data_IF_080993136058
#
_entry.id   IF_080993136058
#
_cell.length_a   1.000
_cell.length_b   1.000
_cell.length_c   1.000
_cell.angle_alpha   90.00
_cell.angle_beta   90.00
_cell.angle_gamma   90.00
#
_symmetry.space_group_name_H-M   'P 1'
#
loop_
_entity.id
_entity.type
_entity.pdbx_description
1 polymer ?
#
# COMPACT_ATOMS: atom_id res chain seq x y z
N UNK A 1 13.26 -16.93 0.35
CA UNK A 1 12.63 -15.94 0.53
C UNK A 1 11.25 -16.30 1.27
N UNK A 2 11.36 -15.54 2.66
CA UNK A 2 10.53 -14.96 3.69
C UNK A 2 8.86 -14.64 3.58
N UNK A 3 9.19 -13.72 2.55
CA UNK A 3 7.94 -13.05 2.41
C UNK A 3 7.64 -12.63 0.95
N UNK A 4 6.39 -13.32 0.91
CA UNK A 4 5.71 -13.02 -1.14
C UNK A 4 4.93 -12.78 -0.51
N UNK A 5 4.36 -11.22 -1.84
CA UNK A 5 3.06 -10.60 -1.62
C UNK A 5 2.28 -11.23 -2.93
N UNK A 6 0.84 -10.83 -2.60
CA UNK A 6 0.17 -11.05 -3.57
C UNK A 6 -0.69 -9.54 -3.67
N UNK A 7 -1.26 -9.51 -4.83
CA UNK A 7 -2.54 -8.61 -5.00
C UNK A 7 -3.75 -9.36 -5.64
N UNK A 8 -5.00 -8.70 -4.80
CA UNK A 8 -6.54 -9.58 -5.33
C UNK A 8 -6.80 -8.96 -6.04
N UNK A 9 -6.81 -8.39 -7.57
CA UNK A 9 -6.89 -7.57 -8.25
C UNK A 9 -6.79 -8.17 -9.61
N UNK A 10 -8.10 -9.53 -10.44
CA UNK A 10 -8.48 -10.25 -11.25
C UNK A 10 -8.51 -8.94 -12.55
N UNK A 11 -9.13 -7.42 -12.22
CA UNK A 11 -9.29 -6.37 -13.57
C UNK A 11 -7.91 -6.12 -14.24
N UNK A 12 -6.44 -6.21 -13.33
CA UNK A 12 -5.39 -5.15 -13.70
C UNK A 12 -5.58 -4.42 -13.83
N UNK A 13 -6.19 -3.22 -13.55
CA UNK A 13 -6.90 -2.25 -13.73
C UNK A 13 -6.28 -1.06 -12.27
N UNK A 14 -5.25 -0.04 -12.20
CA UNK A 14 -4.37 0.41 -11.41
C UNK A 14 -4.76 2.08 -11.57
N UNK A 15 -4.67 2.42 -12.65
CA UNK A 15 -4.74 3.61 -12.67
C UNK A 15 -5.55 3.74 -14.14
N UNK A 16 -5.92 5.17 -14.34
CA UNK A 16 -6.61 5.46 -15.55
C UNK A 16 -5.61 6.13 -16.21
N UNK A 17 -4.54 6.95 -16.20
CA UNK A 17 -3.13 7.38 -17.35
C UNK A 17 -1.75 7.16 -16.33
N UNK A 18 -1.13 7.50 -17.58
CA UNK A 18 0.68 7.88 -17.04
C UNK A 18 0.64 9.03 -17.63
N UNK A 19 1.02 10.60 -17.20
CA UNK A 19 0.90 11.97 -17.19
C UNK A 19 1.82 12.63 -16.66
N UNK A 20 2.27 13.59 -17.40
CA UNK A 20 2.39 14.88 -16.31
C UNK A 20 1.61 15.53 -15.47
N UNK A 21 1.28 15.28 -14.41
CA UNK A 21 0.26 16.11 -13.11
C UNK A 21 0.93 17.23 -12.58
N UNK A 22 0.02 18.11 -11.72
CA UNK A 22 0.61 19.31 -11.45
C UNK A 22 1.37 18.80 -10.06
N UNK A 23 1.77 17.90 -9.65
CA UNK A 23 2.53 17.91 -8.93
C UNK A 23 3.83 16.91 -9.40
N UNK A 24 4.48 16.62 -10.39
CA UNK A 24 4.93 15.64 -10.65
C UNK A 24 6.73 16.68 -11.34
N UNK A 25 6.64 18.06 -10.82
CA UNK A 25 7.77 18.46 -11.17
C UNK A 25 8.19 18.78 -12.86
N UNK A 26 7.50 17.78 -13.44
CA UNK A 26 7.27 17.87 -15.19
C UNK A 26 7.36 16.42 -15.54
N UNK A 27 7.52 15.44 -14.69
CA UNK A 27 8.02 14.23 -14.89
C UNK A 27 6.61 13.85 -15.02
N UNK A 28 6.74 12.27 -16.05
CA UNK A 28 5.86 11.87 -15.78
C UNK A 28 5.25 10.43 -14.69
N UNK A 29 4.12 10.45 -13.97
CA UNK A 29 3.18 10.11 -12.65
C UNK A 29 2.18 9.02 -13.18
N UNK A 30 1.89 8.34 -12.38
CA UNK A 30 0.45 7.73 -12.38
C UNK A 30 -0.72 8.44 -11.63
N UNK A 31 -1.68 8.80 -12.54
CA UNK A 31 -2.96 9.29 -12.34
C UNK A 31 -3.70 8.60 -12.07
N UNK A 32 -5.02 8.78 -11.14
CA UNK A 32 -5.94 8.44 -11.03
C UNK A 32 -7.35 9.17 -11.05
N UNK A 33 -8.23 9.15 -12.31
CA UNK A 33 -9.43 9.79 -12.27
C UNK A 33 -10.19 8.69 -12.47
N UNK A 34 -11.09 9.00 -11.83
CA UNK A 34 -12.42 7.99 -11.51
C UNK A 34 -13.54 8.41 -12.33
N UNK A 35 -13.64 9.45 -13.74
CA UNK A 35 -14.74 9.66 -14.42
C UNK A 35 -13.88 8.53 -15.56
N UNK A 36 -12.59 8.63 -15.88
CA UNK A 36 -12.12 8.39 -16.50
C UNK A 36 -12.01 6.91 -16.57
N UNK A 37 -11.81 6.33 -15.32
CA UNK A 37 -12.00 4.32 -14.97
C UNK A 37 -13.50 4.57 -15.50
N UNK A 38 -14.57 5.12 -15.14
CA UNK A 38 -16.01 4.46 -14.87
C UNK A 38 -16.35 4.77 -16.12
N UNK A 39 -15.89 5.49 -17.17
CA UNK A 39 -16.26 5.48 -18.61
C UNK A 39 -15.83 4.33 -18.93
N UNK A 40 -14.73 3.27 -18.83
CA UNK A 40 -14.32 2.30 -19.53
C UNK A 40 -15.00 1.16 -19.59
N UNK A 41 -15.82 0.33 -20.41
CA UNK A 41 -16.16 -0.94 -20.71
C UNK A 41 -15.69 -1.86 -19.43
N UNK A 42 -17.02 -3.02 -19.24
CA UNK A 42 -16.22 -3.86 -17.97
C UNK A 42 -14.65 -4.50 -18.42
N UNK A 43 -14.20 -4.80 -17.39
CA UNK A 43 -12.48 -4.99 -17.77
C UNK A 43 -12.34 -6.57 -18.16
N UNK A 44 -12.99 -7.61 -17.81
CA UNK A 44 -13.72 -9.09 -18.26
C UNK A 44 -14.75 -9.66 -19.12
N UNK A 45 -14.84 -10.44 -19.26
CA UNK A 45 -16.78 -11.04 -19.96
C UNK A 45 -17.62 -10.34 -19.20
N UNK A 46 -17.90 -10.78 -18.17
CA UNK A 46 -18.83 -10.07 -17.65
C UNK A 46 -18.41 -9.50 -16.36
N UNK A 47 -19.37 -8.52 -15.40
CA UNK A 47 -19.24 -8.13 -14.46
C UNK A 47 -19.09 -9.49 -13.27
N UNK A 48 -18.69 -9.46 -12.16
CA UNK A 48 -18.63 -10.54 -11.12
C UNK A 48 -19.05 -9.47 -9.73
N UNK A 49 -19.81 -10.66 -8.48
CA UNK A 49 -20.54 -10.06 -7.35
C UNK A 49 -19.61 -10.46 -6.90
N UNK A 50 -19.54 -9.19 -5.42
CA UNK A 50 -18.70 -9.18 -4.42
C UNK A 50 -18.70 -10.66 -3.41
N UNK A 51 -19.46 -11.32 -3.55
CA UNK A 51 -19.47 -13.22 -2.67
C UNK A 51 -18.21 -13.87 -3.89
N UNK A 52 -18.17 -13.34 -5.50
CA UNK A 52 -17.54 -14.90 -5.98
C UNK A 52 -15.92 -13.85 -5.62
N UNK A 53 -15.83 -13.22 -5.39
CA UNK A 53 -14.86 -12.20 -5.14
C UNK A 53 -14.19 -13.04 -3.87
N UNK A 54 -14.94 -13.14 -3.20
CA UNK A 54 -14.41 -13.74 -1.51
C UNK A 54 -14.16 -15.13 -1.55
N UNK A 55 -15.26 -15.66 -2.04
CA UNK A 55 -15.26 -17.11 -2.59
C UNK A 55 -14.02 -17.55 -3.38
N UNK A 56 -13.40 -16.52 -4.06
CA UNK A 56 -12.08 -16.90 -4.89
C UNK A 56 -11.22 -16.90 -3.85
N UNK A 57 -10.93 -15.93 -3.38
CA UNK A 57 -9.84 -15.52 -2.20
C UNK A 57 -9.85 -16.75 -1.29
N UNK A 58 -11.23 -17.45 -0.87
CA UNK A 58 -11.24 -18.10 0.21
C UNK A 58 -10.66 -19.65 -0.29
N UNK A 59 -10.89 -19.73 -1.54
CA UNK A 59 -10.72 -21.16 -2.16
C UNK A 59 -9.08 -21.33 -2.81
N UNK A 60 -8.22 -20.10 -2.94
CA UNK A 60 -7.04 -19.59 -2.71
C UNK A 60 -6.15 -19.80 -1.77
N UNK A 61 -7.10 -19.59 -0.49
CA UNK A 61 -6.16 -19.60 1.11
C UNK A 61 -6.25 -20.48 1.12
N UNK A 62 -7.10 -21.45 1.17
CA UNK A 62 -7.56 -23.08 1.89
C UNK A 62 -6.05 -23.67 1.39
N UNK A 63 -6.10 -23.48 -0.11
CA UNK A 63 -4.58 -23.95 -0.28
C UNK A 63 -3.45 -23.52 -0.82
N UNK A 64 -3.07 -22.33 -0.55
CA UNK A 64 -1.75 -21.73 -0.12
C UNK A 64 -1.54 -21.29 0.95
N UNK A 65 -1.94 -21.58 2.06
CA UNK A 65 -1.69 -21.34 3.56
C UNK A 65 -1.29 -22.66 3.98
N UNK A 66 -1.29 -24.00 4.10
CA UNK A 66 -0.75 -25.04 3.97
C UNK A 66 0.77 -25.08 3.50
N UNK A 67 0.66 -24.65 2.29
CA UNK A 67 2.22 -24.59 1.22
C UNK A 67 3.04 -23.72 1.97
N UNK A 68 2.56 -22.33 2.52
CA UNK A 68 2.86 -21.11 3.26
C UNK A 68 3.28 -21.44 4.53
N UNK A 69 3.01 -22.08 5.16
CA UNK A 69 3.28 -22.68 7.28
C UNK A 69 4.23 -24.06 6.42
N UNK A 70 4.09 -25.37 5.73
CA UNK A 70 5.04 -26.06 5.38
C UNK A 70 6.80 -25.07 5.14
N UNK A 71 6.39 -24.48 3.96
CA UNK A 71 7.76 -23.62 3.48
C UNK A 71 8.12 -22.52 4.22
N UNK A 72 7.62 -21.76 5.65
CA UNK A 72 7.85 -21.21 6.50
C UNK A 72 8.27 -19.53 5.41
N UNK A 73 6.71 -19.33 4.49
CA UNK A 73 7.04 -18.00 3.78
C UNK A 73 5.70 -17.59 4.21
N UNK A 74 5.41 -16.11 4.25
CA UNK A 74 4.66 -15.39 4.35
C UNK A 74 3.90 -14.67 3.39
N UNK A 75 2.53 -14.57 3.52
CA UNK A 75 1.45 -13.85 2.28
C UNK A 75 1.33 -12.69 2.59
N UNK A 76 1.67 -11.84 2.10
CA UNK A 76 1.75 -10.27 2.08
C UNK A 76 0.40 -9.87 1.29
N UNK A 77 -0.88 -9.43 1.69
CA UNK A 77 -1.84 -9.25 1.11
C UNK A 77 -1.83 -7.46 0.75
N UNK A 78 -1.56 -7.13 -0.60
CA UNK A 78 -1.74 -5.79 -1.19
C UNK A 78 -3.28 -5.58 -1.21
N UNK A 79 -3.34 -3.70 -1.04
CA UNK A 79 -5.11 -3.50 -1.08
C UNK A 79 -5.27 -3.31 -2.14
N UNK A 80 -6.38 -3.51 -2.70
CA UNK A 80 -6.62 -3.13 -4.44
C UNK A 80 -6.45 -1.50 -4.32
N UNK A 81 -6.51 -0.77 -5.54
CA UNK A 81 -5.49 0.23 -5.92
C UNK A 81 -5.79 0.56 -7.69
N UNK A 82 -7.24 1.10 -7.13
CA UNK A 82 -7.44 2.32 -6.19
C UNK A 82 -8.32 1.55 -5.31
N UNK A 83 -8.29 2.02 -4.04
CA UNK A 83 -8.85 1.55 -3.00
C UNK A 83 -10.61 1.77 -2.81
N UNK A 84 -11.44 1.29 -4.25
CA UNK A 84 -12.81 1.23 -4.12
C UNK A 84 -13.27 0.10 -4.62
N UNK A 85 -14.59 0.13 -4.08
CA UNK A 85 -15.80 -1.41 -4.17
C UNK A 85 -15.67 -1.86 -5.26
N UNK A 86 -15.77 -1.22 -6.26
CA UNK A 86 -15.51 -1.94 -7.84
C UNK A 86 -15.29 -0.56 -8.62
N UNK A 87 -14.10 -1.33 -9.17
CA UNK A 87 -13.67 -0.98 -10.77
C UNK A 87 -13.95 -1.76 -12.00
N UNK A 88 -14.71 -1.02 -13.22
CA UNK A 88 -14.86 -1.82 -14.48
C UNK A 88 -15.76 -2.86 -14.16
N UNK A 89 -16.29 -2.89 -13.44
CA UNK A 89 -17.33 -4.43 -12.94
C UNK A 89 -16.74 -5.31 -12.48
N UNK A 90 -15.22 -5.46 -11.89
CA UNK A 90 -15.06 -5.94 -10.82
C UNK A 90 -14.98 -5.43 -8.96
N UNK A 91 -15.38 -6.07 -8.80
CA UNK A 91 -15.59 -5.80 -7.18
C UNK A 91 -14.03 -6.28 -6.94
N UNK A 92 -13.56 -4.85 -5.68
CA UNK A 92 -12.34 -4.98 -4.83
C UNK A 92 -12.58 -6.02 -3.46
N UNK A 93 -11.49 -6.61 -3.39
CA UNK A 93 -10.95 -7.54 -2.50
C UNK A 93 -11.10 -6.87 -1.09
N UNK A 94 -10.12 -5.75 -1.24
CA UNK A 94 -9.03 -5.04 0.11
C UNK A 94 -9.59 -3.58 -0.30
N UNK A 95 -10.34 -3.23 0.01
CA UNK A 95 -10.49 -1.08 -0.86
C UNK A 95 -10.76 -0.60 0.89
N UNK A 96 -11.07 -1.06 1.78
CA UNK A 96 -10.72 -0.85 3.35
C UNK A 96 -10.45 -1.55 4.54
N UNK A 97 -10.19 -0.86 5.66
CA UNK A 97 -9.31 -1.90 7.23
C UNK A 97 -10.09 -3.19 7.08
N UNK A 98 -11.65 -2.86 7.38
CA UNK A 98 -12.99 -3.74 7.43
C UNK A 98 -12.44 -5.15 6.19
N UNK A 99 -12.24 -4.42 5.02
CA UNK A 99 -12.00 -5.93 4.26
C UNK A 99 -10.69 -6.56 4.57
N UNK A 100 -9.67 -6.04 5.28
CA UNK A 100 -8.61 -7.00 6.38
C UNK A 100 -8.85 -7.66 7.21
N UNK A 101 -9.45 -7.09 8.01
CA UNK A 101 -10.26 -7.92 8.98
C UNK A 101 -10.97 -9.13 8.56
N UNK A 102 -11.50 -8.93 7.64
CA UNK A 102 -12.34 -10.25 7.36
C UNK A 102 -11.44 -10.89 6.35
N UNK A 103 -10.54 -10.46 5.90
CA UNK A 103 -9.59 -11.25 5.24
C UNK A 103 -8.90 -12.17 5.89
N UNK A 104 -8.48 -11.73 7.31
CA UNK A 104 -7.83 -12.22 8.02
C UNK A 104 -8.53 -13.18 9.33
N UNK A 105 -9.49 -12.83 8.76
CA UNK A 105 -10.91 -13.48 10.04
C UNK A 105 -11.06 -15.08 8.46
N UNK A 106 -10.94 -15.23 7.49
CA UNK A 106 -11.33 -15.70 6.54
C UNK A 106 -10.31 -16.84 6.58
N UNK A 107 -8.81 -16.50 6.63
CA UNK A 107 -8.00 -17.51 7.20
C UNK A 107 -7.54 -17.94 8.52
N UNK A 108 -8.85 -17.85 9.24
CA UNK A 108 -8.57 -18.24 10.56
C UNK A 108 -6.98 -17.66 11.62
N UNK A 109 -6.90 -16.12 11.26
CA UNK A 109 -6.01 -15.49 11.72
C UNK A 109 -4.63 -16.32 11.69
N UNK A 110 -4.45 -16.93 10.68
CA UNK A 110 -3.31 -17.48 10.46
C UNK A 110 -1.95 -16.50 10.35
N UNK A 111 -0.71 -17.03 11.10
CA UNK A 111 0.16 -16.10 11.16
C UNK A 111 1.02 -15.72 9.64
N UNK A 112 0.42 -16.68 8.61
CA UNK A 112 1.28 -16.70 7.26
C UNK A 112 0.26 -15.92 6.53
N UNK A 113 -0.65 -15.33 6.42
CA UNK A 113 -1.38 -14.46 6.17
C UNK A 113 -1.17 -13.17 6.97
N UNK A 114 -0.56 -11.66 6.24
CA UNK A 114 -0.66 -10.33 6.52
C UNK A 114 -0.66 -9.79 5.53
N UNK A 115 -0.31 -8.24 5.75
CA UNK A 115 -0.39 -7.51 4.74
C UNK A 115 1.11 -7.06 3.98
N UNK A 116 0.60 -6.19 2.87
CA UNK A 116 1.39 -5.40 2.01
C UNK A 116 1.25 -3.96 2.99
N UNK A 117 1.46 -3.35 3.16
CA UNK A 117 0.48 -2.65 3.89
C UNK A 117 0.88 -1.24 2.53
N UNK A 118 0.49 -0.85 1.70
CA UNK A 118 0.71 0.59 0.99
C UNK A 118 -0.16 1.81 1.48
N UNK A 119 0.62 2.55 2.09
CA UNK A 119 0.63 3.93 2.67
C UNK A 119 -0.56 4.73 1.78
N UNK A 120 0.08 4.88 0.24
CA UNK A 120 -0.81 5.53 -0.35
C UNK A 120 -2.17 5.08 -0.33
N UNK A 121 -2.21 4.07 -0.79
CA UNK A 121 -3.95 2.93 -0.68
C UNK A 121 -4.84 4.15 0.53
N UNK A 122 -4.08 3.46 1.54
CA UNK A 122 -4.70 4.81 2.70
C UNK A 122 -5.12 6.34 2.41
N UNK A 123 -3.93 6.84 2.03
CA UNK A 123 -3.89 8.20 1.49
C UNK A 123 -4.71 8.46 0.27
N UNK A 124 -5.37 7.77 -0.95
CA UNK A 124 -6.25 7.90 -2.00
C UNK A 124 -7.84 7.61 -1.34
N UNK A 125 -8.05 7.13 -0.30
CA UNK A 125 -9.81 7.17 0.37
C UNK A 125 -9.46 7.56 1.44
N UNK A 126 -10.36 9.06 1.88
CA UNK A 126 -11.21 8.95 3.19
C UNK A 126 -11.78 7.83 3.79
N UNK A 127 -12.21 7.36 2.82
CA UNK A 127 -13.23 5.93 3.50
C UNK A 127 -11.94 4.20 3.65
N UNK A 128 -10.90 4.53 3.57
CA UNK A 128 -9.98 3.34 3.93
C UNK A 128 -9.78 2.96 5.04
N UNK A 129 -9.43 3.82 6.20
CA UNK A 129 -9.32 3.62 7.61
C UNK A 129 -8.68 4.93 8.20
N UNK A 130 -8.07 4.51 9.91
CA UNK A 130 -7.56 5.68 9.83
C UNK A 130 -6.04 5.00 9.78
N UNK A 131 -5.31 5.82 8.95
CA UNK A 131 -3.79 4.99 9.09
C UNK A 131 -3.27 4.80 10.10
N UNK A 132 -2.85 5.99 10.93
CA UNK A 132 -2.14 6.18 12.08
C UNK A 132 -2.47 5.20 13.25
N UNK A 133 -3.66 4.99 13.15
CA UNK A 133 -4.30 3.52 14.33
C UNK A 133 -4.30 2.01 13.77
N UNK A 134 -4.34 2.24 12.55
CA UNK A 134 -4.32 1.15 11.54
C UNK A 134 -3.18 0.28 11.54
N UNK A 135 -1.99 1.73 11.60
CA UNK A 135 -0.45 0.93 11.70
C UNK A 135 -0.09 0.42 13.02
N UNK A 136 -0.25 1.48 13.95
CA UNK A 136 -0.27 0.70 15.06
C UNK A 136 -1.23 -0.32 16.04
N UNK A 137 -2.50 -0.90 15.22
CA UNK A 137 -2.98 -2.15 15.47
C UNK A 137 -2.40 -3.44 14.57
N UNK A 138 -2.49 -3.24 13.13
CA UNK A 138 -1.79 -4.27 12.81
C UNK A 138 -0.18 -4.77 12.89
N UNK A 139 0.64 -3.66 13.41
CA UNK A 139 1.97 -3.35 14.13
C UNK A 139 1.91 -4.42 15.39
N UNK A 140 1.10 -4.42 16.28
CA UNK A 140 0.76 -5.03 17.66
C UNK A 140 0.42 -6.53 17.08
N UNK A 141 -0.49 -6.65 16.57
CA UNK A 141 -1.08 -7.73 15.83
C UNK A 141 0.05 -9.34 14.81
N UNK A 142 1.65 -8.23 14.36
CA UNK A 142 2.20 -8.93 13.96
C UNK A 142 2.08 -9.39 12.53
N UNK A 143 0.86 -8.56 11.78
CA UNK A 143 0.03 -8.14 10.30
C UNK A 143 0.56 -7.53 9.42
N UNK A 144 1.86 -6.58 9.54
CA UNK A 144 2.41 -5.88 8.68
C UNK A 144 3.86 -6.43 8.10
N UNK A 145 3.64 -7.34 7.29
CA UNK A 145 5.10 -8.24 6.94
C UNK A 145 6.08 -7.24 5.79
N UNK A 146 5.29 -6.04 4.88
CA UNK A 146 5.87 -5.07 4.17
C UNK A 146 5.07 -3.38 4.26
N UNK A 147 5.83 -3.16 3.94
CA UNK A 147 5.14 -1.56 4.08
C UNK A 147 5.57 -0.81 2.21
N UNK A 148 4.63 -0.86 1.75
CA UNK A 148 4.70 0.41 0.35
C UNK A 148 4.72 1.66 0.98
N UNK A 149 5.76 2.66 0.69
CA UNK A 149 5.78 4.30 1.53
C UNK A 149 5.94 5.10 -0.13
N UNK A 150 4.59 5.64 -0.20
CA UNK A 150 3.85 6.30 -1.68
C UNK A 150 3.33 7.37 -1.16
N UNK A 151 3.22 8.97 -1.13
CA UNK A 151 3.02 9.45 -0.91
C UNK A 151 1.70 10.32 -2.36
N UNK A 152 0.25 10.95 -2.26
CA UNK A 152 -0.24 11.14 -3.38
C UNK A 152 -0.56 13.12 -3.24
N UNK A 153 -1.45 13.46 -4.26
CA UNK A 153 -2.07 14.77 -4.20
C UNK A 153 -2.93 15.44 -3.68
N UNK A 154 -3.85 14.18 -3.49
CA UNK A 154 -5.17 13.78 -2.77
C UNK A 154 -5.53 12.44 -2.70
N UNK A 155 -6.86 12.76 -2.07
CA UNK A 155 -7.95 11.74 -2.34
C UNK A 155 -8.99 11.57 -3.67
N UNK A 156 -9.20 10.56 -3.50
CA UNK A 156 -10.64 10.08 -5.03
C UNK A 156 -11.81 11.28 -4.56
N UNK A 157 -12.09 11.83 -5.92
CA UNK A 157 -12.03 10.98 -7.20
C UNK A 157 -11.01 11.36 -7.61
N UNK A 158 -10.02 11.92 -7.49
CA UNK A 158 -8.69 12.35 -8.18
C UNK A 158 -7.98 12.54 -7.49
N UNK A 159 -6.30 11.83 -7.91
CA UNK A 159 -5.17 12.25 -7.44
C UNK A 159 -4.00 11.44 -8.28
N UNK A 160 -2.63 12.43 -7.80
CA UNK A 160 -1.74 12.12 -9.09
C UNK A 160 -0.48 11.19 -7.88
N UNK A 161 0.04 10.50 -8.21
CA UNK A 161 1.46 10.23 -7.19
C UNK A 161 2.36 11.10 -7.61
N UNK A 162 3.15 11.30 -5.84
CA UNK A 162 3.41 12.80 -6.33
C UNK A 162 5.12 11.94 -5.67
N UNK A 163 6.32 13.17 -5.69
CA UNK A 163 7.29 12.94 -4.28
C UNK A 163 6.76 12.45 -3.30
N UNK A 164 8.06 12.27 -2.24
CA UNK A 164 7.24 11.59 -1.04
C UNK A 164 7.13 12.90 0.32
N UNK A 165 7.83 14.17 -0.44
CA UNK A 165 7.66 15.54 0.00
C UNK A 165 6.49 16.59 -1.11
N UNK A 166 5.97 16.16 -1.92
CA UNK A 166 5.00 17.25 -2.46
C UNK A 166 3.81 16.72 -2.63
N UNK A 167 3.74 15.77 -1.49
CA UNK A 167 2.11 15.24 -1.91
C UNK A 167 1.03 15.93 -0.40
N UNK A 168 -0.03 15.68 -0.23
CA UNK A 168 -0.98 16.08 0.94
C UNK A 168 -0.32 15.72 2.04
N UNK A 169 -0.05 14.70 2.08
CA UNK A 169 0.09 13.96 3.91
C UNK A 169 1.97 14.48 4.09
N UNK A 170 1.86 14.63 5.30
CA UNK A 170 2.94 14.62 6.30
C UNK A 170 3.82 12.70 6.21
N UNK A 171 4.95 12.57 5.53
CA UNK A 171 5.10 11.29 5.37
C UNK A 171 6.08 11.18 6.56
N UNK A 172 6.72 12.39 7.17
CA UNK A 172 7.60 11.66 8.23
C UNK A 172 6.42 11.30 9.53
N UNK A 173 5.76 11.83 10.12
CA UNK A 173 5.13 11.66 11.30
C UNK A 173 4.39 9.90 10.71
N UNK A 174 4.21 9.49 8.90
CA UNK A 174 3.86 8.38 9.05
C UNK A 174 4.79 7.62 8.97
N UNK A 175 6.13 7.63 8.97
CA UNK A 175 7.34 7.20 8.86
C UNK A 175 7.45 6.37 10.09
N UNK A 176 7.69 7.83 11.14
CA UNK A 176 7.45 7.57 13.01
C UNK A 176 6.65 6.61 13.33
N UNK A 177 5.43 6.55 12.75
CA UNK A 177 4.33 5.65 13.65
C UNK A 177 4.84 4.20 13.68
N UNK A 178 4.82 3.50 12.37
CA UNK A 178 5.80 2.26 12.60
C UNK A 178 7.04 1.32 13.14
N UNK A 179 7.86 2.88 13.48
CA UNK A 179 9.02 2.58 14.10
C UNK A 179 9.08 2.81 15.70
N UNK A 180 7.61 3.84 16.42
CA UNK A 180 7.41 3.87 17.39
C UNK A 180 6.53 2.43 18.42
N UNK A 181 5.51 1.75 16.94
CA UNK A 181 4.88 0.62 17.30
C UNK A 181 6.25 -0.30 17.23
N UNK A 182 7.10 -0.15 16.93
CA UNK A 182 8.31 -1.60 17.14
C UNK A 182 8.57 -2.58 16.05
N UNK A 183 7.94 -1.76 14.60
CA UNK A 183 8.08 -2.46 13.43
C UNK A 183 9.47 -2.27 12.56
N UNK A 184 10.16 -3.81 12.28
CA UNK A 184 11.01 -3.93 11.87
C UNK A 184 11.37 -4.79 10.71
N UNK A 185 9.86 -4.71 9.94
CA UNK A 185 9.63 -5.05 8.43
C UNK A 185 10.69 -4.75 7.11
N UNK A 186 10.43 -4.79 6.51
CA UNK A 186 10.95 -4.57 5.31
C UNK A 186 10.13 -2.55 4.79
N UNK A 187 10.86 -1.73 4.45
CA UNK A 187 10.41 -0.69 4.39
C UNK A 187 10.47 -0.37 2.38
N UNK A 188 9.75 -0.18 1.65
CA UNK A 188 9.97 -0.20 -0.11
C UNK A 188 9.44 1.31 -0.29
N UNK A 189 9.92 2.01 -1.33
CA UNK A 189 9.31 2.52 -2.07
C UNK A 189 8.15 2.14 -2.58
N UNK A 190 7.32 2.62 -3.49
CA UNK A 190 6.20 1.63 -4.15
C UNK A 190 6.31 2.22 -5.24
N UNK A 191 6.05 2.95 -6.21
CA UNK A 191 6.16 3.47 -7.76
C UNK A 191 6.99 5.04 -7.34
N UNK A 192 7.87 4.84 -8.71
CA UNK A 192 8.79 6.06 -8.96
C UNK A 192 8.08 6.98 -10.44
N UNK A 193 8.48 8.05 -10.57
CA UNK A 193 7.97 8.55 -11.77
C UNK A 193 8.33 7.71 -13.08
N UNK A 194 8.04 7.99 -14.29
CA UNK A 194 7.78 7.11 -15.06
C UNK A 194 9.46 8.06 -15.92
N UNK A 195 9.77 7.24 -17.47
CA UNK A 195 10.41 7.53 -17.73
C UNK A 195 9.63 9.03 -19.32
N UNK A 196 10.62 9.76 -19.87
CA UNK A 196 9.67 10.78 -20.37
C UNK A 196 8.57 9.87 -21.76
N UNK A 197 9.12 8.70 -22.16
CA UNK A 197 8.67 7.80 -23.13
C UNK A 197 7.03 7.17 -22.71
N UNK A 198 7.57 6.85 -20.88
CA UNK A 198 5.97 6.46 -20.39
C UNK A 198 6.27 4.84 -20.18
N UNK A 199 7.76 4.49 -20.52
CA UNK A 199 7.53 3.31 -20.39
C UNK A 199 9.20 3.15 -19.25
N UNK A 200 8.30 2.15 -18.67
CA UNK A 200 8.97 1.88 -17.41
C UNK A 200 9.36 3.14 -15.65
N UNK A 201 9.83 2.81 -15.33
CA UNK A 201 10.21 3.97 -14.29
C UNK A 201 11.81 4.33 -14.49
N UNK A 202 11.66 5.71 -14.14
CA UNK A 202 12.86 6.26 -13.97
C UNK A 202 13.98 5.69 -13.13
N UNK A 203 15.16 5.34 -13.65
CA UNK A 203 16.66 5.12 -12.57
C UNK A 203 16.75 5.94 -12.03
N UNK A 204 16.66 7.41 -12.27
CA UNK A 204 16.84 8.67 -11.79
C UNK A 204 16.12 9.23 -10.57
N UNK A 205 14.64 9.24 -10.61
CA UNK A 205 13.21 9.32 -9.77
C UNK A 205 13.54 7.84 -9.10
N UNK A 206 13.51 6.70 -9.17
CA UNK A 206 13.81 5.71 -8.28
C UNK A 206 15.09 6.30 -6.92
N UNK A 207 16.31 6.92 -7.79
CA UNK A 207 17.28 6.80 -7.21
C UNK A 207 16.73 8.05 -5.60
N UNK A 208 16.43 8.83 -6.56
CA UNK A 208 15.75 10.36 -5.37
C UNK A 208 14.94 9.61 -4.76
N UNK A 209 14.16 8.89 -4.94
CA UNK A 209 12.59 8.31 -4.22
C UNK A 209 13.73 7.70 -2.47
N UNK A 210 14.55 6.78 -2.87
CA UNK A 210 15.31 6.15 -1.95
C UNK A 210 16.24 6.90 -1.24
N UNK A 211 16.88 7.58 -2.19
CA UNK A 211 17.75 9.03 -1.18
C UNK A 211 17.01 9.47 -0.62
N UNK A 212 15.93 10.06 -0.71
CA UNK A 212 14.84 10.68 0.18
C UNK A 212 15.15 10.03 1.42
N UNK A 213 14.16 8.58 1.01
CA UNK A 213 13.23 7.92 2.40
C UNK A 213 14.98 7.26 3.20
N UNK A 214 15.99 6.72 2.61
CA UNK A 214 16.81 6.95 3.43
C UNK A 214 17.34 8.07 4.19
N UNK A 215 17.34 9.20 3.83
CA UNK A 215 17.70 10.50 4.77
C UNK A 215 16.51 10.79 5.99
N UNK A 216 15.24 10.56 5.43
CA UNK A 216 13.82 10.24 6.40
C UNK A 216 14.37 9.44 7.37
N UNK A 217 14.56 8.11 6.98
CA UNK A 217 14.94 6.99 8.46
C UNK A 217 16.05 7.01 9.22
N UNK A 218 17.21 7.57 8.43
CA UNK A 218 18.20 8.31 8.94
C UNK A 218 18.29 9.58 9.89
N UNK A 219 17.36 10.34 9.95
CA UNK A 219 16.79 11.46 10.68
C UNK A 219 15.84 10.61 12.07
N UNK A 220 15.37 9.89 11.47
CA UNK A 220 14.37 9.51 12.43
C UNK A 220 15.20 8.36 13.41
N UNK A 221 15.82 7.73 13.19
CA UNK A 221 16.74 7.00 14.05
C UNK A 221 17.89 7.70 14.93
N UNK A 222 18.07 8.75 14.15
CA UNK A 222 18.79 9.80 15.12
C UNK A 222 17.93 10.17 16.41
N UNK A 223 16.85 10.87 16.38
CA UNK A 223 15.82 10.84 16.49
C UNK A 223 15.34 10.27 18.01
N UNK A 224 15.19 9.04 17.89
CA UNK A 224 14.74 7.89 18.70
C UNK A 224 15.73 7.70 19.68
N UNK A 225 17.05 7.37 19.19
CA UNK A 225 18.17 7.45 20.15
C UNK A 225 18.53 8.57 20.94
N UNK A 226 18.55 9.49 20.47
CA UNK A 226 18.68 11.38 21.38
C UNK A 226 17.30 10.74 22.23
N UNK A 227 16.30 10.53 22.30
CA UNK A 227 14.92 10.33 23.10
C UNK A 227 15.57 9.47 24.34
N UNK A 228 16.27 8.31 23.65
CA UNK A 228 16.42 7.13 25.12
C UNK A 228 17.76 7.86 25.67
N UNK A 229 18.45 8.49 25.28
CA UNK A 229 19.70 8.69 25.93
C UNK A 229 19.48 10.44 27.00
N UNK A 230 18.01 10.91 26.56
CA UNK A 230 17.37 12.19 27.15
C UNK A 230 16.57 11.17 28.17
N UNK A 231 15.39 10.48 28.12
CA UNK A 231 14.74 9.56 28.89
C UNK A 231 15.54 8.58 29.82
N UNK A 232 16.41 8.59 30.03
CA UNK A 232 17.54 7.54 30.84
C UNK A 232 17.83 8.16 31.83
N UNK A 233 18.28 9.36 31.44
CA UNK A 233 18.92 10.80 32.81
C UNK A 233 17.63 11.35 33.60
N UNK A 234 16.16 11.18 33.60
CA UNK A 234 15.46 11.50 34.11
C UNK A 234 14.83 10.67 35.18
N UNK A 235 15.37 9.28 35.80
CA UNK A 235 15.07 8.31 36.51
C UNK A 235 15.99 8.60 37.51
#
# INVERSE_FOLDING_TARGET
>A
IRVNYIAWQPNGIFRSRIDVGNYTRGEKSMICDMDELNARPVANDRAYTQEEIWDNFKYFLDRALPVCEEADVRLALHPNDPPVPDVCGVPSLIWNTECYKKAFALAGNSPYLGMKMCVGCWLESENFGNLMEDIRTFTEQGKIFVVHFRNVSGTMPYFEETLLEDGYADMYAILEQPACCGYDGQLNIDHSFFNPDGKGMSKTSEAYFLGYLKGMLGSLERQLKLEKENGGKKS
#
